data_IF_002694228710
#
_entry.id   IF_002694228710
#
_cell.length_a   1.000
_cell.length_b   1.000
_cell.length_c   1.000
_cell.angle_alpha   90.00
_cell.angle_beta   90.00
_cell.angle_gamma   90.00
#
_symmetry.space_group_name_H-M   'P 1'
#
loop_
_entity.id
_entity.type
_entity.pdbx_description
1 polymer ?
#
# COMPACT_ATOMS: atom_id res chain seq x y z
N UNK A 1 14.63 38.04 -82.18
CA UNK A 1 15.40 36.99 -81.85
C UNK A 1 14.91 36.41 -80.83
N UNK A 2 14.16 35.60 -80.22
CA UNK A 2 14.20 35.29 -78.49
C UNK A 2 14.20 36.06 -77.49
N UNK A 3 13.07 35.81 -76.76
CA UNK A 3 12.60 35.83 -75.45
C UNK A 3 13.91 35.72 -74.38
N UNK A 4 13.89 36.55 -73.09
CA UNK A 4 13.41 35.80 -72.22
C UNK A 4 12.61 36.50 -70.93
N UNK A 5 11.81 35.99 -70.26
CA UNK A 5 10.49 36.17 -69.28
C UNK A 5 10.83 36.04 -68.10
N UNK A 6 10.60 37.05 -67.29
CA UNK A 6 9.57 36.76 -66.08
C UNK A 6 9.02 38.03 -65.41
N UNK A 7 8.08 37.96 -64.76
CA UNK A 7 7.48 38.98 -63.62
C UNK A 7 7.76 38.61 -62.51
N UNK A 8 7.65 39.39 -61.45
CA UNK A 8 7.75 38.81 -59.75
C UNK A 8 6.67 40.28 -59.30
N UNK A 9 5.20 40.45 -58.64
CA UNK A 9 4.94 39.80 -57.74
C UNK A 9 5.08 40.31 -56.70
N UNK A 10 3.88 41.50 -56.31
CA UNK A 10 3.63 42.05 -55.24
C UNK A 10 4.05 41.15 -53.41
N UNK A 11 4.66 41.29 -52.60
CA UNK A 11 4.92 40.68 -51.66
C UNK A 11 3.64 41.37 -50.27
N UNK A 12 2.60 40.44 -50.55
CA UNK A 12 1.97 40.94 -49.05
C UNK A 12 2.54 40.12 -47.62
N UNK A 13 2.69 40.41 -46.78
CA UNK A 13 3.15 40.04 -45.81
C UNK A 13 2.24 39.56 -44.35
N UNK A 14 1.96 38.55 -44.29
CA UNK A 14 1.19 37.68 -43.44
C UNK A 14 1.87 37.32 -42.17
N UNK A 15 1.89 38.30 -40.96
CA UNK A 15 2.34 37.32 -39.54
C UNK A 15 1.50 36.94 -38.89
N UNK A 16 1.72 35.43 -39.41
CA UNK A 16 1.22 34.47 -38.78
C UNK A 16 1.69 33.73 -37.17
N UNK A 17 0.57 34.50 -36.11
CA UNK A 17 1.35 34.10 -34.88
C UNK A 17 0.59 32.92 -34.43
N UNK A 18 1.51 32.03 -34.02
CA UNK A 18 2.00 30.61 -34.19
C UNK A 18 1.22 30.45 -32.46
N UNK A 19 0.53 30.17 -32.14
CA UNK A 19 -0.17 29.54 -30.86
C UNK A 19 0.41 28.42 -30.19
N UNK A 20 1.90 28.54 -29.67
CA UNK A 20 2.27 27.40 -28.89
C UNK A 20 1.52 26.66 -28.05
N UNK A 21 0.96 25.79 -28.10
CA UNK A 21 -0.09 24.86 -26.84
C UNK A 21 0.92 24.48 -26.48
N UNK A 22 1.31 24.72 -24.89
CA UNK A 22 2.37 23.93 -24.27
C UNK A 22 1.68 22.93 -23.98
N UNK A 23 1.58 21.81 -23.91
CA UNK A 23 0.69 19.90 -23.72
C UNK A 23 2.02 19.57 -22.61
N UNK A 24 1.63 20.33 -21.29
CA UNK A 24 2.36 19.96 -20.12
C UNK A 24 2.21 18.42 -19.70
N UNK A 25 2.95 17.75 -20.42
CA UNK A 25 3.16 16.05 -19.90
C UNK A 25 3.19 16.25 -18.66
N UNK A 26 2.19 15.70 -17.78
CA UNK A 26 2.20 14.93 -16.43
C UNK A 26 3.22 14.34 -16.65
N UNK A 27 4.22 14.30 -15.41
CA UNK A 27 5.15 12.49 -15.38
C UNK A 27 4.46 11.90 -14.74
N UNK A 28 4.03 10.67 -16.07
CA UNK A 28 3.70 9.39 -15.11
C UNK A 28 5.03 8.77 -14.59
N UNK A 29 4.32 8.29 -13.01
CA UNK A 29 5.31 8.25 -12.33
C UNK A 29 5.38 6.39 -12.43
N UNK A 30 6.07 5.78 -13.12
CA UNK A 30 6.43 4.26 -13.47
C UNK A 30 6.74 4.02 -11.90
N UNK A 31 5.86 3.43 -11.52
CA UNK A 31 6.69 2.43 -10.36
C UNK A 31 7.53 1.50 -11.20
N UNK A 32 8.66 1.39 -10.71
CA UNK A 32 9.34 0.17 -10.96
C UNK A 32 8.64 -0.83 -10.50
N UNK A 33 8.80 -1.87 -11.95
CA UNK A 33 8.59 -3.27 -11.60
C UNK A 33 9.03 -3.87 -10.46
N UNK A 34 8.72 -4.79 -9.81
CA UNK A 34 9.26 -5.70 -8.55
C UNK A 34 10.23 -6.43 -9.19
N UNK A 35 11.62 -6.31 -8.44
CA UNK A 35 12.51 -7.55 -8.50
C UNK A 35 12.20 -8.69 -8.73
N UNK A 36 11.40 -9.45 -8.03
CA UNK A 36 10.95 -10.45 -7.87
C UNK A 36 8.98 -10.98 -8.41
N UNK A 37 9.50 -11.54 -9.62
CA UNK A 37 7.58 -11.79 -10.03
C UNK A 37 6.90 -12.25 -9.42
N UNK A 38 7.14 -13.02 -8.46
CA UNK A 38 6.17 -13.93 -7.11
C UNK A 38 7.26 -14.05 -5.79
N UNK A 39 6.92 -14.53 -4.62
CA UNK A 39 6.99 -14.93 -3.49
C UNK A 39 8.04 -16.36 -3.84
N UNK A 40 7.66 -17.03 -4.49
CA UNK A 40 8.44 -18.11 -4.92
C UNK A 40 9.68 -17.67 -5.69
N UNK A 41 9.76 -16.86 -6.15
CA UNK A 41 11.00 -16.37 -6.63
C UNK A 41 11.99 -15.77 -5.72
N UNK A 42 11.04 -15.01 -5.00
CA UNK A 42 11.74 -14.38 -4.03
C UNK A 42 12.33 -15.15 -3.26
N UNK A 43 11.94 -16.08 -2.98
CA UNK A 43 12.50 -17.50 -1.49
C UNK A 43 13.75 -18.05 -2.00
N UNK A 44 13.74 -18.43 -3.55
CA UNK A 44 14.69 -19.13 -4.03
C UNK A 44 15.51 -18.52 -4.22
N UNK A 45 15.68 -16.67 -4.22
CA UNK A 45 16.96 -16.25 -4.50
C UNK A 45 17.56 -15.66 -3.13
N UNK A 46 16.75 -15.31 -2.13
CA UNK A 46 16.99 -15.19 -0.69
C UNK A 46 17.03 -15.69 0.49
N UNK A 47 17.55 -15.54 1.63
CA UNK A 47 17.47 -16.54 2.80
C UNK A 47 16.89 -15.83 3.76
N UNK A 48 15.88 -16.63 4.46
CA UNK A 48 15.19 -16.57 5.58
C UNK A 48 16.34 -16.63 7.02
N UNK A 49 16.15 -15.71 7.69
CA UNK A 49 16.81 -15.61 8.90
C UNK A 49 17.89 -14.15 8.47
N UNK A 50 18.36 -14.25 6.95
CA UNK A 50 19.24 -13.06 6.92
C UNK A 50 18.39 -11.97 5.94
N UNK A 51 17.57 -12.74 5.14
CA UNK A 51 17.31 -11.49 4.36
C UNK A 51 15.65 -10.61 4.58
N UNK A 52 14.98 -11.85 5.47
CA UNK A 52 13.43 -11.63 5.68
C UNK A 52 13.18 -12.50 6.54
N UNK A 53 12.46 -12.20 7.20
CA UNK A 53 11.27 -13.48 8.08
C UNK A 53 10.17 -13.24 8.34
N UNK A 54 8.81 -14.39 8.26
CA UNK A 54 7.88 -14.69 8.36
C UNK A 54 7.46 -14.67 10.06
N UNK A 55 6.62 -13.84 10.28
CA UNK A 55 6.15 -14.13 11.90
C UNK A 55 4.46 -14.23 11.47
N UNK A 56 3.70 -15.44 12.39
CA UNK A 56 2.37 -15.64 12.64
C UNK A 56 1.81 -15.32 14.31
N UNK A 57 0.38 -14.96 14.32
CA UNK A 57 -0.01 -16.15 15.52
C UNK A 57 -1.44 -16.13 15.08
N UNK A 58 -2.03 -17.14 15.56
CA UNK A 58 -3.19 -17.79 15.53
C UNK A 58 -4.04 -17.00 16.47
N UNK A 59 -5.42 -16.17 16.44
CA UNK A 59 -6.27 -15.68 16.87
C UNK A 59 -7.56 -16.79 17.32
N UNK A 60 -8.83 -16.39 17.83
CA UNK A 60 -10.11 -16.87 17.92
C UNK A 60 -10.89 -16.27 17.04
N UNK A 61 -10.49 -14.70 16.72
CA UNK A 61 -12.06 -14.18 15.58
C UNK A 61 -11.42 -14.56 14.23
N UNK A 62 -12.25 -14.86 13.50
CA UNK A 62 -12.07 -15.55 12.21
C UNK A 62 -11.43 -14.07 11.21
N UNK A 63 -10.92 -13.12 11.93
CA UNK A 63 -10.42 -12.17 10.87
C UNK A 63 -8.28 -12.50 11.17
N UNK A 64 -8.06 -12.24 10.18
CA UNK A 64 -7.10 -12.31 9.34
C UNK A 64 -6.01 -10.67 9.19
N UNK A 65 -5.41 -10.34 10.00
CA UNK A 65 -4.46 -9.19 9.86
C UNK A 65 -3.28 -9.06 9.37
N UNK A 66 -3.07 -8.55 7.94
CA UNK A 66 -1.83 -9.11 7.08
C UNK A 66 -0.71 -8.14 6.82
N UNK A 67 0.46 -7.92 7.16
CA UNK A 67 1.31 -6.94 6.68
C UNK A 67 2.44 -8.40 5.72
N UNK A 68 1.81 -7.74 4.44
CA UNK A 68 2.52 -8.59 3.54
C UNK A 68 4.32 -8.03 2.90
N UNK A 69 4.39 -6.75 2.66
CA UNK A 69 5.35 -6.07 3.28
C UNK A 69 6.22 -5.28 4.52
N UNK A 70 6.03 -6.49 5.67
CA UNK A 70 6.60 -5.97 6.56
C UNK A 70 8.19 -5.80 6.53
N UNK A 71 8.43 -5.38 8.14
CA UNK A 71 9.58 -5.10 8.63
C UNK A 71 10.77 -3.91 7.69
N UNK A 72 11.63 -3.94 7.11
CA UNK A 72 11.64 -3.00 6.34
C UNK A 72 10.93 -2.98 4.93
N UNK A 73 10.40 -3.53 4.05
CA UNK A 73 9.75 -3.73 2.84
C UNK A 73 8.89 -1.98 3.01
N UNK A 74 8.10 -1.96 3.86
CA UNK A 74 6.88 -0.71 3.95
C UNK A 74 7.32 -0.17 5.63
N UNK A 75 8.27 0.14 6.25
CA UNK A 75 8.57 0.40 7.72
C UNK A 75 7.38 0.29 8.58
N UNK A 76 7.06 -0.08 9.45
CA UNK A 76 5.73 0.48 10.46
C UNK A 76 4.71 -0.64 10.26
N UNK A 77 4.42 -1.51 8.80
CA UNK A 77 2.99 -2.42 8.52
C UNK A 77 3.10 -3.44 9.55
N UNK A 78 3.92 -3.86 9.68
CA UNK A 78 4.47 -4.99 10.85
C UNK A 78 3.77 -4.61 12.41
N UNK A 79 4.21 -3.55 12.68
CA UNK A 79 3.99 -3.44 14.20
C UNK A 79 2.57 -2.77 14.53
N UNK A 80 1.94 -2.32 12.88
CA UNK A 80 0.85 -1.52 13.18
C UNK A 80 -0.30 -3.10 13.28
N UNK A 81 -0.05 -4.46 12.04
CA UNK A 81 -1.44 -4.98 12.04
C UNK A 81 -1.01 -5.99 12.83
N UNK A 82 -0.12 -6.37 13.75
CA UNK A 82 0.24 -6.79 14.96
C UNK A 82 -0.59 -6.36 15.98
N UNK A 83 -0.79 -4.91 16.42
CA UNK A 83 -1.12 -4.25 17.46
C UNK A 83 -2.99 -4.38 16.86
N UNK A 84 -3.46 -4.29 15.60
CA UNK A 84 -4.49 -4.70 15.46
C UNK A 84 -4.96 -5.90 15.74
N UNK A 85 -4.01 -7.13 15.25
CA UNK A 85 -4.77 -7.97 15.64
C UNK A 85 -4.81 -8.66 16.82
N UNK A 86 -3.34 -8.06 18.23
CA UNK A 86 -3.81 -7.82 19.07
C UNK A 86 -4.74 -7.79 19.83
N UNK A 87 -5.48 -6.17 19.33
CA UNK A 87 -6.62 -6.06 20.05
C UNK A 87 -8.08 -6.61 19.47
N UNK A 88 -7.64 -7.26 18.64
CA UNK A 88 -9.16 -8.06 18.23
C UNK A 88 -8.89 -9.47 18.39
N UNK A 89 -8.11 -9.82 18.73
CA UNK A 89 -7.81 -11.25 19.02
C UNK A 89 -7.85 -12.53 17.61
N UNK A 90 -7.75 -11.28 16.68
CA UNK A 90 -7.34 -12.07 15.12
C UNK A 90 -6.29 -12.76 15.05
N UNK A 91 -6.09 -13.67 13.67
CA UNK A 91 -4.72 -14.14 13.23
C UNK A 91 -4.06 -13.09 12.63
N UNK A 92 -2.46 -13.12 12.49
CA UNK A 92 -1.77 -12.69 11.95
C UNK A 92 -0.98 -12.86 11.59
N UNK A 93 -0.85 -12.45 10.24
CA UNK A 93 0.20 -12.77 9.57
C UNK A 93 1.68 -11.33 8.88
N UNK A 94 2.88 -11.35 9.29
CA UNK A 94 3.81 -10.62 8.23
C UNK A 94 4.95 -11.09 7.97
N UNK A 95 5.27 -10.64 6.70
CA UNK A 95 6.57 -11.30 5.90
C UNK A 95 7.40 -9.95 6.18
N UNK A 96 8.58 -10.13 6.80
CA UNK A 96 9.23 -9.08 7.25
C UNK A 96 11.11 -8.35 6.67
N UNK A 97 10.88 -8.06 5.82
CA UNK A 97 12.00 -7.48 5.59
C UNK A 97 13.28 -7.32 7.05
N UNK A 98 14.73 -7.83 6.54
CA UNK A 98 15.34 -7.23 7.83
C UNK A 98 16.77 -7.04 7.29
N UNK A 99 17.08 -7.07 6.29
CA UNK A 99 18.33 -6.73 5.41
C UNK A 99 18.42 -5.50 6.60
N UNK A 100 20.05 -4.86 6.64
CA UNK A 100 20.07 -3.50 6.90
C UNK A 100 19.85 -2.37 6.00
N UNK A 101 20.04 -2.57 4.69
CA UNK A 101 19.27 -1.66 3.82
C UNK A 101 19.22 -2.35 2.04
N UNK A 102 18.15 -1.73 1.45
CA UNK A 102 17.66 -2.61 0.31
C UNK A 102 16.45 -3.46 0.70
N UNK A 103 15.49 -3.23 1.60
CA UNK A 103 14.74 -4.02 1.56
C UNK A 103 13.36 -3.97 0.53
N UNK A 104 13.55 -3.05 0.38
CA UNK A 104 12.40 -2.42 -1.18
C UNK A 104 12.37 -3.61 -1.99
N UNK A 105 13.80 -3.78 -2.21
CA UNK A 105 13.95 -4.97 -3.41
C UNK A 105 13.36 -6.33 -2.98
N UNK A 106 12.66 -6.40 -1.90
CA UNK A 106 12.03 -8.05 -1.28
C UNK A 106 10.65 -7.62 -1.52
N UNK A 107 10.14 -6.35 -2.12
CA UNK A 107 8.53 -6.40 -2.86
C UNK A 107 8.37 -6.90 -4.12
N UNK A 108 6.74 -7.70 -3.25
CA UNK A 108 6.10 -8.40 -4.15
C UNK A 108 4.92 -7.87 -4.55
N UNK A 109 4.49 -7.92 -5.49
CA UNK A 109 3.09 -6.75 -5.38
C UNK A 109 2.08 -8.01 -4.87
N UNK A 110 0.89 -7.33 -4.04
CA UNK A 110 0.17 -8.72 -3.72
C UNK A 110 -0.69 -9.51 -4.80
N UNK A 111 -1.16 -9.16 -5.64
CA UNK A 111 -1.57 -9.66 -7.16
C UNK A 111 -0.97 -11.04 -7.85
N UNK A 112 0.73 -11.22 -6.83
CA UNK A 112 1.35 -11.89 -6.97
C UNK A 112 1.89 -12.84 -6.04
N UNK A 113 1.20 -12.88 -4.48
CA UNK A 113 1.63 -13.00 -3.68
C UNK A 113 1.92 -14.39 -3.27
N UNK A 114 2.48 -15.36 -3.74
CA UNK A 114 1.98 -17.03 -3.25
C UNK A 114 2.89 -17.31 -2.25
N UNK A 115 3.22 -16.58 -1.41
CA UNK A 115 3.51 -17.16 -0.41
C UNK A 115 3.32 -18.61 0.83
N UNK A 116 3.15 -19.73 0.47
CA UNK A 116 1.98 -20.89 1.05
C UNK A 116 1.73 -20.14 2.58
N UNK A 117 2.31 -20.11 3.25
CA UNK A 117 1.83 -19.45 4.44
C UNK A 117 0.81 -18.54 4.56
N UNK A 118 0.93 -17.59 3.55
CA UNK A 118 0.15 -16.16 3.89
C UNK A 118 -1.37 -16.58 3.05
N UNK A 119 -0.54 -17.38 1.69
CA UNK A 119 -2.36 -18.24 1.42
C UNK A 119 -2.94 -18.95 2.41
N UNK A 120 -2.48 -19.73 2.77
CA UNK A 120 -3.62 -21.19 3.48
C UNK A 120 -4.00 -20.16 4.71
N UNK A 121 -3.17 -19.32 5.42
CA UNK A 121 -4.09 -18.26 6.78
C UNK A 121 -5.00 -17.13 5.88
N UNK A 122 -5.13 -16.70 4.90
CA UNK A 122 -5.63 -16.14 3.85
C UNK A 122 -7.21 -16.69 3.64
N UNK A 123 -6.84 -18.16 2.69
CA UNK A 123 -7.86 -19.13 2.34
C UNK A 123 -8.66 -19.73 3.57
N UNK A 124 -8.07 -19.64 4.24
CA UNK A 124 -8.71 -19.66 5.96
C UNK A 124 -9.84 -18.93 6.79
N UNK A 125 -9.25 -17.45 6.75
CA UNK A 125 -10.00 -16.64 7.37
C UNK A 125 -11.53 -16.42 6.36
N UNK A 126 -11.93 -14.88 7.49
CA UNK A 126 -13.24 -15.06 6.80
C UNK A 126 -13.09 -13.46 6.87
N UNK A 127 -12.71 -12.94 7.32
CA UNK A 127 -12.45 -11.55 7.18
C UNK A 127 -10.71 -11.20 6.55
N UNK A 128 -10.58 -10.55 6.04
CA UNK A 128 -9.14 -10.40 5.89
C UNK A 128 -8.92 -8.87 5.71
N UNK A 129 -7.81 -8.04 6.09
CA UNK A 129 -7.30 -6.58 6.24
C UNK A 129 -5.81 -6.54 6.13
N UNK A 130 -5.64 -6.20 5.01
CA UNK A 130 -3.71 -5.93 4.92
C UNK A 130 -3.46 -4.44 5.31
N UNK A 131 -2.54 -4.10 5.26
CA UNK A 131 -1.83 -2.91 6.26
C UNK A 131 -0.75 -2.84 4.90
N UNK A 132 -0.50 -1.76 3.98
CA UNK A 132 0.52 -1.06 3.42
C UNK A 132 0.46 -0.05 3.70
N UNK A 133 1.71 0.62 3.14
CA UNK A 133 2.02 2.31 2.81
C UNK A 133 2.40 2.42 1.90
N UNK A 134 1.88 3.64 1.19
CA UNK A 134 2.02 4.38 -0.13
C UNK A 134 2.73 5.86 -0.60
N UNK A 135 3.72 6.14 -1.15
CA UNK A 135 4.19 7.39 -1.60
C UNK A 135 2.73 8.14 -1.69
N UNK A 136 1.78 7.85 -2.35
CA UNK A 136 0.32 9.15 -1.99
C UNK A 136 0.67 9.95 -1.10
N UNK A 137 0.89 11.29 -1.64
CA UNK A 137 0.27 12.58 -0.18
C UNK A 137 -1.07 12.99 -0.55
N UNK A 138 -1.76 13.49 0.22
CA UNK A 138 -2.72 14.36 0.79
C UNK A 138 -3.59 13.87 1.65
N UNK A 139 -3.76 12.77 1.67
CA UNK A 139 -4.93 12.17 2.91
C UNK A 139 -3.75 11.60 3.77
N UNK A 140 -4.09 11.02 4.67
CA UNK A 140 -3.49 10.39 5.95
C UNK A 140 -3.53 8.80 5.29
N UNK A 141 -4.90 8.24 4.88
CA UNK A 141 -4.96 7.18 5.00
C UNK A 141 -5.92 6.57 3.73
N UNK A 142 -5.64 5.51 2.60
CA UNK A 142 -6.47 5.61 1.62
C UNK A 142 -7.22 4.03 1.74
N UNK A 143 -8.32 3.72 1.80
CA UNK A 143 -9.10 2.67 2.22
C UNK A 143 -9.40 1.85 1.05
N UNK A 144 -9.12 1.11 0.26
CA UNK A 144 -9.48 -0.09 -0.94
C UNK A 144 -9.93 -1.81 -0.17
N UNK A 145 -9.74 -2.32 -1.38
CA UNK A 145 -10.31 -4.06 -1.29
C UNK A 145 -12.01 -4.18 -1.67
N UNK A 146 -12.32 -5.10 -1.46
CA UNK A 146 -13.33 -5.98 -1.88
C UNK A 146 -14.81 -5.99 -1.22
N UNK A 147 -14.56 -5.68 -0.10
CA UNK A 147 -15.27 -5.89 1.00
C UNK A 147 -15.78 -4.61 1.45
N UNK A 148 -16.98 -3.99 0.19
CA UNK A 148 -17.12 -2.57 0.70
C UNK A 148 -17.93 -2.73 1.54
N UNK A 149 -18.39 -3.44 2.71
CA UNK A 149 -19.63 -3.29 3.75
C UNK A 149 -18.68 -2.48 5.31
N UNK A 150 -17.23 -3.88 5.20
CA UNK A 150 -16.17 -3.50 6.29
C UNK A 150 -15.34 -2.58 5.34
N UNK A 151 -15.42 -1.94 4.35
CA UNK A 151 -14.45 -0.40 4.11
C UNK A 151 -15.05 0.45 4.69
N UNK A 152 -16.28 0.96 4.34
CA UNK A 152 -17.39 1.52 4.34
C UNK A 152 -17.09 1.78 6.49
N UNK A 153 -17.49 0.69 7.12
CA UNK A 153 -16.93 0.77 8.79
C UNK A 153 -15.59 1.11 9.46
N UNK A 154 -14.82 0.77 8.69
CA UNK A 154 -13.45 1.59 8.83
C UNK A 154 -13.30 2.62 8.44
N UNK A 155 -13.59 3.10 7.25
CA UNK A 155 -13.74 4.71 6.58
C UNK A 155 -14.21 5.40 7.89
N UNK A 156 -15.89 4.92 8.10
CA UNK A 156 -16.48 5.69 9.22
C UNK A 156 -16.00 5.88 10.32
N UNK A 157 -15.00 4.62 10.94
CA UNK A 157 -14.52 4.61 12.20
C UNK A 157 -13.31 5.80 12.55
N UNK A 158 -12.71 5.25 10.93
CA UNK A 158 -11.60 6.28 11.09
C UNK A 158 -11.80 7.82 11.54
N UNK A 159 -12.53 8.03 10.55
CA UNK A 159 -12.70 9.55 10.47
C UNK A 159 -13.21 10.24 11.57
N UNK A 160 -14.04 8.92 12.09
CA UNK A 160 -14.98 9.74 13.43
C UNK A 160 -13.79 10.14 14.16
N UNK A 161 -12.80 9.60 14.75
CA UNK A 161 -11.23 9.97 15.47
C UNK A 161 -10.88 10.66 14.75
N UNK A 162 -10.89 11.10 13.89
CA UNK A 162 -10.34 12.49 13.22
C UNK A 162 -8.81 12.36 12.21
N UNK A 163 -9.32 11.04 11.48
CA UNK A 163 -8.01 10.81 10.50
C UNK A 163 -8.49 10.97 9.01
N UNK A 164 -7.57 11.81 8.34
CA UNK A 164 -7.78 12.01 6.77
C UNK A 164 -7.78 11.01 6.23
N UNK A 165 -8.74 10.16 5.73
CA UNK A 165 -9.63 8.88 5.40
C UNK A 165 -10.03 9.04 3.46
N UNK A 166 -9.21 8.47 2.79
CA UNK A 166 -10.03 8.60 1.55
C UNK A 166 -9.97 7.39 0.43
N UNK A 167 -11.19 7.19 0.03
CA UNK A 167 -11.29 5.75 -1.28
C UNK A 167 -9.86 5.39 -1.88
N UNK A 168 -9.06 4.39 -1.74
CA UNK A 168 -8.03 4.12 -2.77
C UNK A 168 -8.30 3.60 -3.56
N UNK A 169 -7.67 4.50 -4.90
CA UNK A 169 -8.01 4.01 -6.25
C UNK A 169 -6.92 4.02 -7.13
N UNK A 170 -6.97 3.35 -8.38
CA UNK A 170 -5.80 2.59 -9.42
C UNK A 170 -5.16 1.51 -8.90
N UNK A 171 -3.63 2.03 -8.82
CA UNK A 171 -2.67 0.84 -8.48
C UNK A 171 -2.79 0.90 -6.83
N UNK A 172 -3.31 1.01 -6.20
CA UNK A 172 -3.61 0.73 -4.63
C UNK A 172 -5.13 0.58 -4.36
N UNK A 173 -5.75 0.61 -5.11
CA UNK A 173 -7.40 0.31 -5.07
C UNK A 173 -7.65 -1.53 -4.11
N UNK A 174 -6.77 -2.65 -3.99
CA UNK A 174 -6.49 -3.44 -4.03
C UNK A 174 -8.00 -4.34 -4.48
N UNK A 175 -8.81 -4.14 -5.61
CA UNK A 175 -10.00 -4.87 -5.83
C UNK A 175 -9.56 -6.19 -6.87
N UNK A 176 -8.34 -6.15 -6.96
CA UNK A 176 -7.95 -7.21 -7.75
C UNK A 176 -8.51 -8.39 -7.31
N UNK A 177 -8.84 -9.76 -8.25
CA UNK A 177 -9.48 -10.96 -7.53
C UNK A 177 -7.89 -11.70 -7.37
N UNK A 178 -6.88 -11.67 -7.85
CA UNK A 178 -5.57 -12.36 -7.63
C UNK A 178 -4.71 -11.73 -6.51
N UNK A 179 -5.24 -10.08 -5.90
CA UNK A 179 -4.22 -9.55 -5.01
C UNK A 179 -5.10 -10.50 -3.64
N UNK A 180 -4.14 -10.80 -2.88
CA UNK A 180 -3.81 -11.23 -1.44
C UNK A 180 -5.27 -11.05 -0.69
N UNK A 181 -5.51 -10.16 -0.60
CA UNK A 181 -6.20 -9.21 0.47
C UNK A 181 -7.63 -9.70 0.00
N UNK A 182 -7.82 -10.35 -0.85
CA UNK A 182 -9.38 -10.97 -1.77
C UNK A 182 -9.52 -12.29 -1.79
N UNK A 183 -8.22 -12.81 -1.36
CA UNK A 183 -8.51 -14.75 -1.17
C UNK A 183 -9.19 -15.59 -0.55
N UNK A 184 -9.80 -14.63 0.55
CA UNK A 184 -10.44 -15.20 1.76
C UNK A 184 -11.46 -15.65 1.32
N UNK A 185 -12.29 -16.53 2.18
CA UNK A 185 -13.44 -17.24 1.91
C UNK A 185 -14.60 -16.34 1.12
N UNK A 186 -14.96 -15.21 1.42
CA UNK A 186 -15.51 -13.95 0.79
C UNK A 186 -15.32 -13.69 -0.28
N UNK A 187 -14.20 -13.74 -0.79
CA UNK A 187 -13.41 -13.34 -1.97
C UNK A 187 -13.27 -11.70 -1.69
N UNK A 188 -13.17 -11.65 -0.81
CA UNK A 188 -13.61 -9.93 -0.23
C UNK A 188 -13.09 -9.42 1.33
N UNK A 189 -11.70 -8.44 0.74
CA UNK A 189 -11.30 -8.30 1.99
C UNK A 189 -10.93 -6.59 2.00
N UNK A 190 -10.39 -5.55 2.52
CA UNK A 190 -9.73 -4.61 2.80
C UNK A 190 -8.51 -4.38 2.82
N UNK A 191 -8.14 -3.21 1.56
CA UNK A 191 -6.60 -3.34 1.93
C UNK A 191 -6.48 -1.77 2.25
N UNK A 192 -5.78 -1.61 3.43
CA UNK A 192 -5.66 0.41 4.18
C UNK A 192 -4.31 0.20 3.93
N UNK A 193 -3.77 1.57 2.88
CA UNK A 193 -2.64 2.20 2.41
C UNK A 193 -2.07 3.10 3.25
N UNK A 194 -1.13 3.48 3.95
CA UNK A 194 -0.84 4.37 4.52
C UNK A 194 0.08 5.41 4.16
N UNK A 195 -0.16 6.47 4.51
CA UNK A 195 1.16 7.77 3.52
C UNK A 195 1.71 7.55 4.28
N UNK A 196 3.14 7.63 3.66
CA UNK A 196 4.42 7.44 4.44
C UNK A 196 4.92 8.54 5.36
N UNK A 197 4.74 9.34 5.11
CA UNK A 197 4.86 10.46 6.38
C UNK A 197 3.75 10.27 7.55
N UNK A 198 2.65 10.13 7.24
CA UNK A 198 1.70 10.11 8.20
C UNK A 198 1.72 8.76 9.32
N UNK A 199 2.25 7.97 8.68
CA UNK A 199 2.47 6.32 9.63
C UNK A 199 3.58 6.53 10.25
N UNK A 200 4.72 7.65 9.82
CA UNK A 200 5.88 7.54 10.85
C UNK A 200 5.33 8.27 12.49
N UNK A 201 3.87 9.25 12.29
CA UNK A 201 3.40 9.53 13.77
C UNK A 201 3.24 8.55 14.41
N UNK A 202 3.12 7.41 13.62
CA UNK A 202 2.16 6.63 15.10
C UNK A 202 3.55 5.82 16.04
N UNK A 203 5.04 6.44 16.09
CA UNK A 203 6.25 6.07 16.48
C UNK A 203 6.71 7.42 17.23
N UNK A 204 7.03 7.47 18.54
CA UNK A 204 7.55 8.74 18.67
C UNK A 204 8.46 9.29 18.25
N UNK A 205 8.38 10.52 18.48
CA UNK A 205 9.43 11.70 17.36
C UNK A 205 9.19 11.43 15.87
N UNK A 206 8.24 10.81 15.45
CA UNK A 206 7.66 9.84 14.18
C UNK A 206 9.55 9.17 13.55
N UNK A 207 9.71 8.68 14.55
CA UNK A 207 11.05 7.74 14.51
C UNK A 207 10.69 6.08 13.91
N UNK A 208 10.58 6.17 12.38
CA UNK A 208 9.71 5.12 12.44
C UNK A 208 11.43 4.31 12.11
N UNK A 209 12.95 4.57 12.61
CA UNK A 209 14.09 3.90 12.37
C UNK A 209 13.57 2.02 13.02
N UNK A 210 14.26 1.03 12.70
CA UNK A 210 14.16 -0.74 13.31
C UNK A 210 13.96 -0.20 14.47
N UNK A 211 15.15 -0.13 15.43
CA UNK A 211 15.34 -0.03 16.46
C UNK A 211 13.70 0.39 17.70
N UNK A 212 13.52 2.04 16.80
CA UNK A 212 12.18 2.42 17.48
C UNK A 212 11.09 2.30 17.38
N UNK A 213 10.78 1.83 16.55
CA UNK A 213 9.62 1.17 15.62
C UNK A 213 9.42 0.04 16.33
N UNK A 214 10.58 -1.08 16.28
CA UNK A 214 10.23 -2.24 16.82
C UNK A 214 9.96 -2.54 18.82
N UNK A 215 10.14 -1.49 19.22
CA UNK A 215 10.33 -1.06 20.81
C UNK A 215 8.51 -0.53 20.89
N UNK A 216 7.65 -1.55 21.38
CA UNK A 216 6.40 -0.82 22.03
C UNK A 216 6.36 0.08 22.97
N UNK A 217 6.99 0.34 23.72
CA UNK A 217 7.45 1.73 24.34
C UNK A 217 7.22 3.18 23.42
N UNK A 218 7.52 2.54 22.24
CA UNK A 218 7.62 4.16 21.38
C UNK A 218 6.46 4.13 20.36
N UNK A 219 5.46 3.47 20.57
CA UNK A 219 4.14 3.66 19.93
C UNK A 219 3.32 4.76 20.63
N UNK A 220 2.51 5.24 19.37
CA UNK A 220 1.85 6.52 19.77
C UNK A 220 0.35 6.53 20.29
N UNK A 221 -0.22 7.50 21.23
CA UNK A 221 -1.50 7.28 21.62
C UNK A 221 -2.13 7.28 19.83
N UNK A 222 -1.53 8.24 18.62
CA UNK A 222 -2.29 7.93 17.58
C UNK A 222 -1.89 6.88 17.04
N UNK A 223 -1.06 6.46 16.89
CA UNK A 223 -1.29 4.20 17.00
C UNK A 223 -2.38 3.59 17.08
N UNK A 224 -2.41 4.06 18.53
CA UNK A 224 -3.97 3.15 19.87
C UNK A 224 -5.09 3.63 18.85
N UNK A 225 -5.21 5.41 18.42
CA UNK A 225 -6.67 5.55 17.96
C UNK A 225 -6.97 4.96 16.81
N UNK A 226 -5.87 4.63 16.08
CA UNK A 226 -5.93 4.28 14.71
C UNK A 226 -5.98 3.17 14.61
N UNK A 227 -5.34 1.94 16.06
CA UNK A 227 -5.73 0.45 15.84
C UNK A 227 -7.20 0.18 16.52
N UNK A 228 -7.61 1.57 17.27
CA UNK A 228 -8.73 1.17 18.18
C UNK A 228 -10.07 1.45 17.20
N UNK A 229 -9.88 2.39 15.96
CA UNK A 229 -10.99 2.33 14.96
C UNK A 229 -11.05 1.22 14.33
N UNK A 230 -10.04 0.87 13.83
CA UNK A 230 -10.62 -0.52 13.21
C UNK A 230 -10.91 -1.67 13.69
N UNK A 231 -10.60 -1.91 15.32
CA UNK A 231 -10.58 -2.84 16.08
C UNK A 231 -12.13 -3.03 16.35
N UNK A 232 -12.96 -1.49 16.18
CA UNK A 232 -14.12 -1.04 16.81
C UNK A 232 -15.07 -1.58 15.35
N UNK A 233 -14.53 -1.10 13.79
CA UNK A 233 -14.76 -1.39 13.00
C UNK A 233 -14.89 -2.97 12.35
N UNK A 234 -14.43 -3.65 13.09
CA UNK A 234 -14.18 -5.31 12.93
C UNK A 234 -15.15 -6.08 13.95
N UNK A 235 -15.43 -5.45 14.96
CA UNK A 235 -16.95 -5.62 16.00
C UNK A 235 -18.07 -5.31 15.67
N UNK A 236 -18.16 -4.41 14.82
CA UNK A 236 -19.30 -3.89 14.58
C UNK A 236 -19.83 -5.15 13.25
N UNK A 237 -21.15 -5.45 14.01
CA UNK A 237 -22.40 -6.37 13.36
C UNK A 237 -23.41 -5.65 12.17
#
# INVERSE_FOLDING_TARGET
MRKIKNPILISASVVSIAMVSLLTLSPVTFSASDKYQSMTQLQEATQEGKDWTIKTSKGTNETLIVAPHGGGIEPGTSEIAYEIANKNNASYYTFKGIRPINNKELHVTSANYDEPKAQAMVHESKNTVTIHKTARSGNDIYVGGRDDALRERITTSLRSEGFDVTEATGNIAGRNLNNITNQNQQKAGVQIELNNQFANQFFKNSDASRPSRENPANWTDRMSAFTDSINSALNES
#
